data_IF_897723797515
#
_entry.id   IF_897723797515
#
_cell.length_a   1.000
_cell.length_b   1.000
_cell.length_c   1.000
_cell.angle_alpha   90.00
_cell.angle_beta   90.00
_cell.angle_gamma   90.00
#
_symmetry.space_group_name_H-M   'P 1'
#
loop_
_entity.id
_entity.type
_entity.pdbx_description
1 polymer ?
#
# COMPACT_ATOMS: atom_id res chain seq x y z
N UNK A 1 -32.06 6.05 -27.35
CA UNK A 1 -31.04 6.16 -26.52
C UNK A 1 -31.57 5.30 -25.05
N UNK A 2 -31.13 4.20 -24.64
CA UNK A 2 -31.52 2.99 -23.84
C UNK A 2 -30.81 3.72 -22.47
N UNK A 3 -31.12 4.26 -21.57
CA UNK A 3 -30.26 4.60 -20.64
C UNK A 3 -29.60 3.36 -19.96
N UNK A 4 -28.38 3.24 -19.55
CA UNK A 4 -28.04 2.26 -18.80
C UNK A 4 -28.39 2.12 -17.29
N UNK A 5 -29.35 1.48 -17.61
CA UNK A 5 -29.74 1.10 -15.76
C UNK A 5 -28.86 0.28 -15.25
N UNK A 6 -28.03 1.04 -14.19
CA UNK A 6 -27.17 0.79 -13.42
C UNK A 6 -27.90 0.27 -12.13
N UNK A 7 -28.22 -0.59 -11.76
CA UNK A 7 -28.74 -0.61 -10.24
C UNK A 7 -27.69 -0.06 -9.36
N UNK A 8 -27.71 0.91 -8.25
CA UNK A 8 -27.13 2.05 -8.00
C UNK A 8 -25.54 1.47 -7.01
N UNK A 9 -24.54 1.19 -7.07
CA UNK A 9 -23.30 0.72 -6.58
C UNK A 9 -23.97 0.88 -5.23
N UNK A 10 -23.98 -0.07 -4.43
CA UNK A 10 -23.49 0.01 -2.79
C UNK A 10 -21.87 0.01 -2.33
N UNK A 11 -21.33 -0.11 -2.99
CA UNK A 11 -19.74 0.10 -2.58
C UNK A 11 -18.84 1.17 -2.63
N UNK A 12 -17.65 0.90 -2.01
CA UNK A 12 -17.18 2.55 -2.49
C UNK A 12 -15.66 2.40 -2.13
N UNK A 13 -14.64 2.88 -2.23
CA UNK A 13 -12.87 2.69 -1.37
C UNK A 13 -13.14 4.15 -0.78
N UNK A 14 -13.23 4.05 0.36
CA UNK A 14 -12.49 5.13 1.33
C UNK A 14 -11.24 5.24 1.87
N UNK A 15 -10.74 6.50 1.32
CA UNK A 15 -9.08 6.51 1.76
C UNK A 15 -9.46 8.16 2.97
N UNK A 16 -9.79 7.89 3.63
CA UNK A 16 -9.67 9.43 4.86
C UNK A 16 -8.34 9.15 5.69
N UNK A 17 -8.00 10.56 5.25
CA UNK A 17 -6.21 11.08 5.98
C UNK A 17 -6.52 12.03 7.11
N UNK A 18 -5.53 11.29 7.98
CA UNK A 18 -5.82 11.90 9.29
C UNK A 18 -4.57 12.41 9.92
N UNK A 19 -4.31 13.71 9.91
CA UNK A 19 -2.92 14.45 10.88
C UNK A 19 -1.81 14.66 9.30
N UNK A 20 -2.57 14.87 8.18
CA UNK A 20 -1.54 14.72 7.14
C UNK A 20 -0.63 15.95 6.99
N UNK A 21 0.39 15.88 7.64
CA UNK A 21 1.69 16.70 7.88
C UNK A 21 2.26 16.97 6.31
N UNK A 22 1.95 17.72 4.96
CA UNK A 22 3.06 17.41 4.36
C UNK A 22 3.76 19.27 3.48
N UNK A 23 4.87 19.20 3.73
CA UNK A 23 5.54 20.07 2.23
C UNK A 23 6.09 19.77 1.48
N UNK A 24 6.18 20.31 0.20
CA UNK A 24 5.97 19.71 -1.25
C UNK A 24 7.01 20.94 -1.45
N UNK A 25 8.23 21.25 -2.37
CA UNK A 25 9.12 22.14 -2.68
C UNK A 25 8.85 21.77 -3.97
N UNK A 26 9.14 22.72 -5.24
CA UNK A 26 9.20 22.64 -6.84
C UNK A 26 10.15 23.80 -7.58
N UNK A 27 10.90 23.34 -8.11
CA UNK A 27 11.68 24.32 -8.96
C UNK A 27 11.96 23.44 -10.40
N UNK A 28 12.27 25.03 -11.07
CA UNK A 28 12.48 24.12 -12.06
C UNK A 28 13.86 23.96 -12.83
N UNK A 29 14.73 22.87 -13.36
CA UNK A 29 16.00 22.24 -13.10
C UNK A 29 16.37 21.87 -14.82
N UNK A 30 17.33 21.47 -15.00
CA UNK A 30 17.92 20.61 -15.99
C UNK A 30 18.40 19.22 -15.79
N UNK A 31 18.86 17.93 -16.23
CA UNK A 31 18.71 16.79 -16.32
C UNK A 31 19.61 16.20 -17.07
N UNK A 32 20.35 15.34 -17.06
CA UNK A 32 21.44 14.62 -18.13
C UNK A 32 22.50 15.49 -18.85
N UNK A 33 23.19 14.61 -19.41
CA UNK A 33 24.30 15.30 -20.32
C UNK A 33 23.82 16.04 -21.19
N UNK A 34 22.99 16.30 -21.42
CA UNK A 34 21.48 16.82 -22.50
C UNK A 34 20.88 18.21 -22.17
N UNK A 35 21.03 18.67 -20.78
CA UNK A 35 20.58 20.06 -20.45
C UNK A 35 18.83 19.41 -20.67
N UNK A 36 18.13 18.58 -20.43
CA UNK A 36 16.65 18.10 -20.54
C UNK A 36 16.01 19.10 -19.69
N UNK A 37 15.27 19.53 -20.32
CA UNK A 37 14.05 20.72 -19.22
C UNK A 37 13.70 19.79 -18.19
N UNK A 38 13.19 19.84 -16.74
CA UNK A 38 12.72 19.14 -15.62
C UNK A 38 12.62 19.56 -14.51
N UNK A 39 11.27 19.32 -13.68
CA UNK A 39 11.01 19.78 -12.40
C UNK A 39 11.95 18.97 -11.45
N UNK A 40 12.71 20.06 -10.45
CA UNK A 40 12.48 19.10 -9.53
C UNK A 40 11.88 19.41 -8.21
N UNK A 41 11.77 18.33 -7.94
CA UNK A 41 10.92 18.04 -6.29
C UNK A 41 11.47 17.37 -4.61
N UNK A 42 10.76 18.16 -3.79
CA UNK A 42 11.23 17.72 -2.61
C UNK A 42 9.66 17.39 -2.11
N UNK A 43 9.70 16.24 -1.61
CA UNK A 43 8.20 16.13 -1.00
C UNK A 43 8.42 15.45 0.29
N UNK A 44 7.77 15.84 1.54
CA UNK A 44 8.00 14.59 2.80
C UNK A 44 6.49 15.09 3.57
N UNK A 45 6.02 13.83 3.50
CA UNK A 45 5.00 13.54 3.97
C UNK A 45 4.63 12.43 5.49
N UNK A 46 3.67 12.88 5.98
CA UNK A 46 3.74 12.13 6.90
C UNK A 46 1.90 11.69 7.58
N UNK A 47 1.39 10.75 7.84
CA UNK A 47 0.05 10.50 8.48
C UNK A 47 0.06 9.99 9.87
N UNK A 48 -1.06 10.01 10.45
CA UNK A 48 -1.03 9.34 11.80
C UNK A 48 -1.86 8.26 11.85
N UNK A 49 -1.56 7.15 11.80
CA UNK A 49 -2.78 6.15 12.24
C UNK A 49 -3.77 6.19 12.65
N UNK A 50 -3.93 6.14 13.82
CA UNK A 50 -4.97 6.84 14.94
C UNK A 50 -5.52 7.68 15.60
N UNK A 51 -5.87 8.57 15.74
CA UNK A 51 -6.27 9.35 16.62
C UNK A 51 -7.70 9.92 16.99
N UNK A 52 -7.41 10.75 18.32
CA UNK A 52 -9.32 11.80 18.17
C UNK A 52 -8.94 12.82 17.25
N UNK A 53 -10.30 13.45 17.13
CA UNK A 53 -10.12 14.48 16.07
C UNK A 53 -11.36 15.34 17.40
N UNK A 54 -9.80 16.13 18.08
CA UNK A 54 -10.33 17.20 18.83
C UNK A 54 -11.14 18.20 18.62
N UNK A 55 -12.08 18.33 17.03
CA UNK A 55 -12.87 19.44 17.06
C UNK A 55 -14.38 18.53 17.69
N UNK A 56 -14.45 17.13 16.92
CA UNK A 56 -15.67 16.25 17.42
C UNK A 56 -15.64 15.22 18.38
N UNK A 57 -14.23 15.24 18.52
CA UNK A 57 -14.25 14.28 19.83
C UNK A 57 -14.18 12.57 19.10
N UNK A 58 -14.17 12.58 17.84
CA UNK A 58 -14.97 11.32 17.17
C UNK A 58 -13.54 10.80 16.90
N UNK A 59 -13.24 9.07 16.80
CA UNK A 59 -12.01 8.27 16.57
C UNK A 59 -11.89 8.60 14.91
N UNK A 60 -10.28 8.93 14.87
CA UNK A 60 -9.96 9.17 13.17
C UNK A 60 -9.23 8.78 12.93
N UNK A 61 -8.93 7.89 11.88
CA UNK A 61 -7.52 7.10 11.13
C UNK A 61 -7.43 7.35 9.64
N UNK A 62 -6.10 7.23 9.30
CA UNK A 62 -5.97 7.32 8.03
C UNK A 62 -5.61 5.83 7.80
N UNK A 63 -6.78 5.56 6.52
CA UNK A 63 -6.98 4.30 5.91
C UNK A 63 -7.38 4.20 4.53
N UNK A 64 -7.39 3.04 3.99
CA UNK A 64 -7.55 2.74 2.72
C UNK A 64 -8.29 1.35 2.24
N UNK A 65 -9.82 1.70 2.88
CA UNK A 65 -11.03 0.63 2.87
C UNK A 65 -11.71 0.45 1.66
N UNK A 66 -12.28 -0.87 1.25
CA UNK A 66 -13.07 -0.90 0.69
C UNK A 66 -14.38 -1.00 1.40
N UNK A 67 -15.76 -0.05 0.93
CA UNK A 67 -16.50 -0.16 1.80
C UNK A 67 -18.15 -0.99 1.03
N UNK A 68 -18.66 -1.70 2.01
CA UNK A 68 -20.26 -2.03 1.25
C UNK A 68 -20.79 -1.74 2.21
N UNK A 69 -22.01 -0.57 1.64
CA UNK A 69 -22.67 -0.09 1.84
C UNK A 69 -24.19 -0.73 1.86
N UNK A 70 -24.05 -1.81 1.46
CA UNK A 70 -25.74 -2.67 0.99
C UNK A 70 -26.84 -2.29 2.04
N UNK A 71 -27.78 -2.27 1.99
CA UNK A 71 -28.97 -2.12 3.22
C UNK A 71 -28.93 -3.69 3.62
N UNK A 72 -28.65 -3.89 5.04
CA UNK A 72 -28.72 -4.80 5.60
C UNK A 72 -30.07 -5.42 5.92
N UNK A 73 -30.05 -6.85 6.95
CA UNK A 73 -31.75 -7.43 7.59
C UNK A 73 -32.52 -6.26 8.43
N UNK A 74 -31.54 -5.06 9.00
CA UNK A 74 -32.58 -4.18 9.49
C UNK A 74 -32.76 -2.83 8.47
N UNK A 75 -32.78 -3.01 6.95
CA UNK A 75 -33.39 -1.42 6.26
C UNK A 75 -32.24 -0.01 6.30
N UNK A 76 -31.54 -0.64 6.99
CA UNK A 76 -29.80 0.54 6.79
C UNK A 76 -28.91 0.16 6.38
N UNK A 77 -27.96 0.87 6.01
CA UNK A 77 -26.65 0.39 5.50
C UNK A 77 -26.02 -0.67 6.12
N UNK A 78 -25.08 -1.79 6.02
CA UNK A 78 -24.30 -2.86 6.92
C UNK A 78 -23.05 -1.76 7.22
N UNK A 79 -22.77 -0.92 6.01
CA UNK A 79 -20.99 -0.84 5.69
C UNK A 79 -19.89 -1.51 6.20
N UNK A 80 -20.22 -2.36 5.64
CA UNK A 80 -18.60 -3.37 6.04
C UNK A 80 -17.55 -3.18 5.22
N UNK A 81 -16.54 -3.07 6.15
CA UNK A 81 -15.60 -2.77 5.20
C UNK A 81 -14.01 -3.83 5.22
N UNK A 82 -13.42 -4.05 4.45
CA UNK A 82 -12.26 -4.58 4.44
C UNK A 82 -10.91 -3.70 3.44
N UNK A 83 -9.53 -3.74 3.96
CA UNK A 83 -8.54 -2.83 4.07
C UNK A 83 -7.56 -2.73 5.10
N UNK A 84 -6.81 -1.78 4.67
CA UNK A 84 -5.96 -0.85 5.73
C UNK A 84 -6.34 0.13 6.50
N UNK A 85 -6.16 0.08 7.59
CA UNK A 85 -6.46 1.03 8.37
C UNK A 85 -5.40 1.22 9.57
N UNK A 86 -5.18 2.32 10.18
CA UNK A 86 -4.42 2.67 11.57
C UNK A 86 -3.19 3.07 10.19
N UNK A 87 -3.07 3.81 9.56
CA UNK A 87 -1.72 3.81 8.68
C UNK A 87 -1.07 5.37 9.30
N UNK A 88 0.23 4.80 9.74
CA UNK A 88 0.76 5.74 10.36
C UNK A 88 2.20 5.42 9.28
N UNK A 89 2.34 6.67 8.34
CA UNK A 89 3.38 6.54 7.89
C UNK A 89 4.54 8.00 7.24
N UNK A 90 5.29 7.74 6.47
CA UNK A 90 6.52 8.58 6.47
C UNK A 90 6.91 8.11 5.29
N UNK A 91 6.60 9.57 4.22
CA UNK A 91 6.67 9.39 2.78
C UNK A 91 8.08 10.83 2.45
N UNK A 92 9.44 10.35 1.86
CA UNK A 92 10.34 11.40 1.63
C UNK A 92 10.62 10.85 0.41
N UNK A 93 11.08 12.18 -0.34
CA UNK A 93 11.45 11.41 -1.79
C UNK A 93 12.14 13.23 -2.34
N UNK A 94 13.13 13.14 -3.32
CA UNK A 94 13.53 13.99 -3.74
C UNK A 94 14.23 13.72 -4.71
N UNK A 95 13.59 14.29 -6.05
CA UNK A 95 14.41 13.89 -7.09
C UNK A 95 13.77 15.18 -8.45
N UNK A 96 13.70 14.59 -9.44
CA UNK A 96 12.91 15.12 -10.69
C UNK A 96 11.45 14.06 -11.29
N UNK A 97 10.74 15.67 -12.05
CA UNK A 97 9.49 15.34 -12.77
C UNK A 97 9.80 15.72 -14.02
N UNK A 98 10.40 14.64 -15.27
CA UNK A 98 10.34 15.12 -16.69
C UNK A 98 9.25 14.62 -17.83
N UNK A 99 9.75 15.09 -18.99
CA UNK A 99 8.81 14.12 -19.65
C UNK A 99 9.26 13.70 -20.97
N UNK A 100 9.34 12.14 -21.47
CA UNK A 100 10.27 11.51 -22.19
C UNK A 100 9.11 11.83 -23.54
N UNK A 101 9.52 10.84 -24.66
CA UNK A 101 8.73 10.87 -25.96
C UNK A 101 7.28 9.77 -25.12
N UNK A 102 7.79 8.82 -24.64
CA UNK A 102 6.48 7.85 -24.37
C UNK A 102 5.48 8.25 -23.32
N UNK A 103 6.01 9.08 -22.26
CA UNK A 103 5.21 9.79 -21.13
C UNK A 103 5.73 10.47 -20.23
N UNK A 104 4.88 10.02 -18.42
CA UNK A 104 5.84 11.41 -17.78
C UNK A 104 7.24 10.70 -16.99
N UNK A 105 8.11 10.91 -16.84
CA UNK A 105 9.22 10.67 -16.35
C UNK A 105 9.79 11.12 -14.71
N UNK A 106 10.03 10.46 -13.66
CA UNK A 106 9.99 10.69 -12.62
C UNK A 106 11.31 10.03 -12.29
N UNK A 107 12.03 10.33 -11.80
CA UNK A 107 13.09 9.77 -11.05
C UNK A 107 13.25 10.39 -9.66
N UNK A 108 13.28 9.82 -8.66
CA UNK A 108 13.35 10.20 -6.66
C UNK A 108 14.98 9.33 -7.02
N UNK A 109 16.11 10.53 -6.70
CA UNK A 109 17.22 10.34 -6.43
C UNK A 109 17.61 9.87 -5.15
N UNK A 110 16.44 10.49 -3.91
CA UNK A 110 16.15 9.69 -2.64
C UNK A 110 14.77 9.32 -2.51
N UNK A 111 14.69 8.06 -2.01
CA UNK A 111 13.08 7.63 -1.95
C UNK A 111 13.07 6.58 -0.33
N UNK A 112 12.15 7.53 0.90
CA UNK A 112 12.17 6.90 1.64
C UNK A 112 10.52 6.73 1.79
N UNK A 113 9.98 5.53 1.78
CA UNK A 113 8.64 5.56 2.85
C UNK A 113 9.05 3.86 3.92
N UNK A 114 8.70 4.49 5.08
CA UNK A 114 7.80 3.95 5.76
C UNK A 114 6.52 3.91 6.08
N UNK A 115 6.05 2.95 6.54
CA UNK A 115 4.41 2.49 7.00
C UNK A 115 4.53 1.24 8.18
N UNK A 116 3.14 1.36 8.80
CA UNK A 116 2.58 0.80 9.73
C UNK A 116 0.89 0.87 8.97
N UNK A 117 0.55 -0.70 9.38
CA UNK A 117 -1.21 -0.41 8.95
C UNK A 117 -1.64 -1.93 9.71
N UNK A 118 -2.88 -1.71 9.95
CA UNK A 118 -3.61 -2.37 10.02
C UNK A 118 -4.22 -3.35 9.57
N UNK A 119 -4.40 -4.62 8.89
CA UNK A 119 -5.17 -4.92 7.85
C UNK A 119 -6.51 -5.64 8.61
N UNK A 120 -7.41 -5.09 8.02
CA UNK A 120 -8.58 -5.29 9.25
C UNK A 120 -10.42 -5.66 8.16
N UNK A 121 -10.98 -6.86 8.46
CA UNK A 121 -12.40 -6.67 7.91
C UNK A 121 -13.49 -6.44 8.96
N UNK A 122 -14.21 -5.50 8.91
CA UNK A 122 -15.20 -5.39 9.80
C UNK A 122 -16.38 -4.60 9.29
N UNK A 123 -17.17 -4.10 10.02
CA UNK A 123 -18.41 -3.01 10.19
C UNK A 123 -17.72 -1.44 10.39
N UNK A 124 -18.06 -0.63 9.85
CA UNK A 124 -17.54 0.79 10.25
C UNK A 124 -18.04 1.34 11.66
N UNK A 125 -17.90 2.05 12.17
CA UNK A 125 -18.42 2.71 13.54
C UNK A 125 -19.33 3.50 13.56
N UNK A 126 -20.13 3.21 14.39
CA UNK A 126 -21.86 3.79 14.46
C UNK A 126 -22.62 3.18 12.96
N UNK A 127 -22.07 2.28 12.49
CA UNK A 127 -23.22 0.75 11.68
C UNK A 127 -24.17 0.11 13.23
N UNK A 128 -25.30 -0.74 12.34
CA UNK A 128 -25.60 -1.84 13.17
C UNK A 128 -25.01 -2.86 12.81
N UNK A 129 -24.64 -3.36 13.96
CA UNK A 129 -24.67 -5.18 13.41
C UNK A 129 -25.38 -6.05 12.54
N UNK A 130 -24.98 -6.40 11.88
CA UNK A 130 -26.20 -6.99 10.50
C UNK A 130 -26.16 -8.76 11.03
N UNK A 131 -27.17 -8.69 11.76
CA UNK A 131 -27.69 -9.74 12.03
C UNK A 131 -29.09 -10.27 12.27
N UNK A 132 -29.91 -11.51 12.26
CA UNK A 132 -30.94 -11.66 12.16
C UNK A 132 -31.08 -12.57 13.60
N UNK A 133 -30.48 -12.89 14.04
CA UNK A 133 -30.68 -13.82 15.73
C UNK A 133 -30.68 -12.99 17.12
N UNK A 134 -31.79 -12.60 17.39
CA UNK A 134 -31.90 -11.79 18.53
C UNK A 134 -31.06 -11.99 19.97
N UNK A 135 -30.78 -13.52 19.91
CA UNK A 135 -29.89 -14.19 20.49
C UNK A 135 -28.53 -14.32 20.41
N UNK A 136 -28.12 -13.37 19.57
CA UNK A 136 -26.67 -12.77 19.15
C UNK A 136 -26.13 -11.20 20.49
N UNK A 137 -25.82 -11.35 21.40
CA UNK A 137 -25.77 -10.08 22.13
C UNK A 137 -25.22 -8.75 21.72
N UNK A 138 -24.56 -8.88 20.65
CA UNK A 138 -24.58 -7.25 19.96
C UNK A 138 -25.56 -7.30 18.61
N UNK A 139 -26.81 -7.67 18.64
CA UNK A 139 -27.27 -8.23 17.34
C UNK A 139 -28.56 -6.87 17.34
N UNK A 140 -28.32 -6.21 16.26
CA UNK A 140 -29.04 -4.49 15.96
C UNK A 140 -28.43 -4.26 16.62
N UNK A 141 -27.01 -3.90 17.55
CA UNK A 141 -26.86 -2.71 18.13
C UNK A 141 -25.45 -2.27 17.34
N UNK A 142 -25.07 -0.79 18.06
CA UNK A 142 -24.14 -0.26 17.28
C UNK A 142 -22.60 -0.67 16.92
N UNK A 143 -21.77 -0.38 16.30
CA UNK A 143 -20.70 -0.30 16.32
C UNK A 143 -20.22 0.28 17.25
N UNK A 144 -19.20 0.04 18.01
CA UNK A 144 -18.80 1.19 18.91
C UNK A 144 -17.61 2.15 18.14
N UNK A 145 -17.91 3.81 18.56
CA UNK A 145 -17.39 4.69 17.72
C UNK A 145 -16.00 4.66 17.92
N UNK A 146 -15.34 3.89 19.05
CA UNK A 146 -13.65 3.57 19.04
C UNK A 146 -13.28 2.02 18.61
N UNK A 147 -14.11 1.72 17.66
CA UNK A 147 -14.04 0.38 16.72
C UNK A 147 -12.28 0.51 16.48
N UNK A 148 -12.40 1.13 15.46
CA UNK A 148 -10.38 1.68 15.40
C UNK A 148 -9.51 1.53 15.79
N UNK A 149 -9.94 2.17 17.27
CA UNK A 149 -8.45 2.10 18.49
C UNK A 149 -8.68 0.23 18.83
N UNK A 150 -9.65 -0.32 18.54
CA UNK A 150 -9.68 -1.93 19.05
C UNK A 150 -9.00 -3.00 17.87
N UNK A 151 -8.80 -4.22 18.56
CA UNK A 151 -8.09 -5.17 17.83
C UNK A 151 -9.15 -6.43 17.14
N UNK A 152 -10.63 -5.72 17.71
CA UNK A 152 -11.44 -7.08 17.46
C UNK A 152 -11.59 -7.80 15.82
N UNK A 153 -11.14 -6.98 15.29
CA UNK A 153 -11.61 -7.14 14.02
C UNK A 153 -10.49 -6.63 12.73
N UNK A 154 -8.69 -6.72 13.59
CA UNK A 154 -7.78 -6.60 12.90
C UNK A 154 -7.27 -8.05 12.32
N UNK A 155 -6.80 -8.28 11.13
CA UNK A 155 -6.52 -10.03 10.86
C UNK A 155 -4.54 -9.94 10.93
N UNK A 156 -3.80 -8.67 10.88
CA UNK A 156 -2.96 -8.93 10.87
C UNK A 156 -2.35 -7.85 10.99
N UNK A 157 -0.96 -7.30 11.57
CA UNK A 157 -0.44 -6.31 11.35
C UNK A 157 0.58 -5.97 10.21
N UNK A 158 0.89 -4.89 8.82
CA UNK A 158 2.02 -4.98 8.20
C UNK A 158 2.75 -3.34 8.38
N UNK A 159 3.92 -3.92 8.33
CA UNK A 159 5.02 -2.97 8.26
C UNK A 159 6.06 -3.31 7.47
N UNK A 160 6.08 -1.80 6.11
CA UNK A 160 7.32 -1.97 6.06
C UNK A 160 8.28 -0.84 5.89
N UNK A 161 9.25 -0.52 5.45
CA UNK A 161 10.32 0.35 5.12
C UNK A 161 10.70 -0.10 3.28
N UNK A 162 10.99 1.11 2.48
CA UNK A 162 11.40 1.17 0.98
C UNK A 162 12.29 2.34 1.19
N UNK A 163 13.65 2.22 1.40
CA UNK A 163 14.96 2.94 1.38
C UNK A 163 15.53 2.52 0.24
N UNK A 164 15.59 3.48 -0.49
CA UNK A 164 16.84 3.19 -1.98
C UNK A 164 16.88 4.75 -2.70
N UNK A 165 16.39 4.59 -4.03
CA UNK A 165 16.35 5.75 -5.06
C UNK A 165 15.70 4.42 -6.06
N UNK A 166 15.07 5.33 -7.32
CA UNK A 166 14.33 4.73 -8.39
C UNK A 166 13.59 5.88 -9.94
N UNK A 167 13.62 5.13 -10.39
CA UNK A 167 12.46 5.66 -11.81
C UNK A 167 11.57 5.30 -11.93
N UNK A 168 10.19 6.36 -11.91
CA UNK A 168 9.06 5.70 -12.75
C UNK A 168 8.81 6.82 -14.24
N UNK A 169 8.43 5.97 -15.06
CA UNK A 169 7.81 5.87 -16.44
C UNK A 169 6.18 5.71 -16.49
N UNK A 170 5.40 6.48 -16.39
CA UNK A 170 4.01 6.67 -16.59
C UNK A 170 3.47 6.77 -18.08
N UNK A 171 2.96 5.38 -18.49
CA UNK A 171 2.87 5.79 -19.97
C UNK A 171 1.41 5.52 -20.65
N UNK A 172 0.44 6.69 -20.88
CA UNK A 172 -0.50 6.65 -21.10
C UNK A 172 -0.82 5.47 -22.24
N UNK A 173 -2.38 5.25 -22.40
CA UNK A 173 -2.41 4.73 -23.72
C UNK A 173 -3.16 5.72 -24.49
N UNK A 174 -3.21 4.89 -25.43
CA UNK A 174 -3.96 6.06 -27.09
C UNK A 174 -5.43 5.03 -26.94
N UNK A 175 -6.28 6.01 -27.66
CA UNK A 175 -7.50 5.83 -28.03
C UNK A 175 -7.50 4.45 -28.98
N UNK A 176 -8.74 3.23 -28.34
CA UNK A 176 -8.59 2.09 -29.27
C UNK A 176 -9.85 2.51 -30.22
N UNK A 177 -8.70 1.62 -31.46
CA UNK A 177 -8.88 1.54 -32.88
C UNK A 177 -10.10 0.17 -32.90
N UNK A 178 -10.50 -0.13 -34.31
CA UNK A 178 -11.02 -1.06 -34.32
C UNK A 178 -10.11 -2.86 -34.70
N UNK A 179 -9.02 -2.04 -35.04
CA UNK A 179 -7.88 -3.23 -35.54
C UNK A 179 -6.45 -3.16 -33.99
N UNK A 180 -7.16 -2.48 -32.81
CA UNK A 180 -6.32 -2.26 -32.00
C UNK A 180 -7.08 -1.96 -30.66
N UNK A 181 -8.02 -2.61 -30.19
CA UNK A 181 -8.91 -2.43 -29.19
C UNK A 181 -8.22 -2.45 -27.83
N UNK A 182 -7.09 -2.60 -27.40
CA UNK A 182 -6.46 -3.04 -26.16
C UNK A 182 -5.47 -1.60 -26.16
N UNK A 183 -5.34 -0.33 -26.56
CA UNK A 183 -4.92 0.77 -26.33
C UNK A 183 -5.07 1.46 -24.97
N UNK A 184 -6.79 0.95 -24.56
CA UNK A 184 -7.21 2.06 -23.34
C UNK A 184 -6.34 1.36 -22.11
N UNK A 185 -5.24 2.22 -21.74
CA UNK A 185 -4.53 1.70 -20.49
C UNK A 185 -3.76 3.01 -19.66
N UNK A 186 -3.69 2.75 -18.98
CA UNK A 186 -2.34 3.24 -18.04
C UNK A 186 -1.00 2.86 -17.21
N UNK A 187 0.01 2.85 -17.89
CA UNK A 187 1.21 1.56 -17.57
C UNK A 187 1.66 2.35 -16.74
N UNK A 188 2.90 1.28 -15.91
CA UNK A 188 3.59 2.34 -14.75
C UNK A 188 4.76 1.17 -14.68
N UNK A 189 6.09 1.97 -15.58
CA UNK A 189 7.37 1.48 -15.94
C UNK A 189 8.13 1.57 -14.82
N UNK A 190 8.70 1.05 -13.42
CA UNK A 190 9.10 1.45 -12.29
C UNK A 190 10.65 0.44 -12.44
N UNK A 191 11.35 1.12 -11.87
CA UNK A 191 13.05 0.63 -11.75
C UNK A 191 13.20 1.17 -10.43
N UNK A 192 13.61 -0.03 -9.31
CA UNK A 192 13.91 0.38 -7.81
C UNK A 192 14.96 0.26 -6.97
N UNK A 193 15.77 0.61 -7.06
CA UNK A 193 17.48 0.02 -6.20
C UNK A 193 17.20 0.52 -4.87
N UNK A 194 17.44 -1.08 -3.70
CA UNK A 194 17.22 -0.74 -2.56
C UNK A 194 18.72 0.08 -1.95
N UNK A 195 18.45 0.83 -1.22
CA UNK A 195 19.76 1.63 -0.40
C UNK A 195 20.87 0.36 -0.07
N UNK A 196 21.99 -0.15 -0.41
CA UNK A 196 23.02 -0.86 0.51
C UNK A 196 22.91 -0.27 1.74
N UNK A 197 23.21 -1.46 1.93
CA UNK A 197 23.85 -1.27 4.11
C UNK A 197 25.12 -1.33 3.94
N UNK A 198 25.46 0.21 4.69
CA UNK A 198 27.02 -0.37 5.14
C UNK A 198 27.73 -1.32 6.29
N UNK A 199 28.79 -1.87 6.37
CA UNK A 199 29.66 -2.44 7.39
C UNK A 199 28.52 -2.20 8.64
N UNK A 200 29.00 -1.17 9.45
CA UNK A 200 28.34 -0.97 10.29
C UNK A 200 26.67 -1.01 10.61
N UNK A 201 26.13 -0.75 9.88
CA UNK A 201 24.54 -1.02 9.57
C UNK A 201 24.58 -2.46 9.56
N UNK A 202 25.51 -3.35 8.89
CA UNK A 202 24.78 -4.89 8.75
C UNK A 202 25.11 -5.39 9.98
N UNK A 203 26.52 -4.70 10.56
CA UNK A 203 26.57 -5.06 12.07
C UNK A 203 25.86 -4.62 13.14
N UNK A 204 25.09 -3.98 12.86
CA UNK A 204 23.68 -3.73 13.80
C UNK A 204 22.76 -4.68 13.74
N UNK A 205 22.15 -5.41 14.81
CA UNK A 205 21.21 -6.26 14.91
C UNK A 205 20.24 -5.83 14.41
N UNK A 206 19.86 -4.52 14.94
CA UNK A 206 18.48 -3.38 15.54
C UNK A 206 17.98 -2.75 14.19
N UNK A 207 19.43 -2.59 13.02
CA UNK A 207 19.38 -2.10 11.89
C UNK A 207 18.48 -3.60 11.08
N UNK A 208 16.99 -3.42 10.24
CA UNK A 208 16.49 -3.70 9.72
C UNK A 208 16.63 -3.21 7.69
N UNK A 209 17.70 -2.20 7.72
CA UNK A 209 17.47 -1.73 6.57
C UNK A 209 16.16 -1.29 5.95
N UNK A 210 15.78 -1.31 4.76
CA UNK A 210 14.71 -1.72 3.89
C UNK A 210 14.14 -3.27 4.05
N UNK A 211 12.99 -3.61 5.02
CA UNK A 211 12.06 -4.74 5.47
C UNK A 211 10.51 -4.64 5.18
N UNK A 212 9.89 -5.83 4.81
CA UNK A 212 8.32 -6.13 5.03
C UNK A 212 7.88 -7.33 5.93
N UNK A 213 7.15 -6.64 7.26
CA UNK A 213 6.94 -7.09 7.94
C UNK A 213 5.48 -7.94 8.35
N UNK A 214 4.98 -8.89 8.03
CA UNK A 214 3.72 -9.30 8.64
C UNK A 214 3.56 -9.81 10.56
N UNK A 215 2.83 -9.11 10.83
CA UNK A 215 2.74 -9.16 12.66
C UNK A 215 1.49 -9.92 12.82
N UNK A 216 0.84 -10.54 13.87
CA UNK A 216 -0.16 -10.91 15.00
C UNK A 216 0.13 -11.11 16.33
N UNK A 217 -0.83 -9.80 16.58
CA UNK A 217 -0.53 -9.46 18.26
C UNK A 217 -1.91 -10.05 19.11
N UNK A 218 -1.52 -11.59 19.42
CA UNK A 218 -3.09 -11.84 20.81
C UNK A 218 -2.17 -11.74 22.03
N UNK A 219 -4.07 -11.82 22.81
CA UNK A 219 -3.44 -11.57 24.34
C UNK A 219 -3.43 -13.56 25.01
N UNK A 220 -2.47 -13.71 25.70
CA UNK A 220 -2.15 -15.01 26.26
C UNK A 220 -3.71 -15.10 27.38
N UNK A 221 -3.91 -16.01 27.97
CA UNK A 221 -4.70 -16.74 29.18
C UNK A 221 -4.54 -15.75 30.68
N UNK A 222 -3.29 -15.67 30.57
CA UNK A 222 -3.08 -14.46 31.78
C UNK A 222 -2.97 -12.76 31.27
N UNK A 223 -3.87 -12.19 29.79
CA UNK A 223 -3.78 -11.19 29.74
C UNK A 223 -2.82 -10.54 29.19
N UNK A 224 -1.60 -11.39 29.10
CA UNK A 224 -0.26 -10.75 28.11
C UNK A 224 -0.18 -10.88 26.86
N UNK A 225 0.29 -9.53 26.38
CA UNK A 225 0.39 -9.77 24.76
C UNK A 225 1.12 -10.09 23.96
N UNK A 226 1.45 -10.86 23.38
CA UNK A 226 2.24 -11.85 22.67
C UNK A 226 2.03 -11.47 20.99
N UNK A 227 3.17 -11.50 20.44
CA UNK A 227 3.52 -10.66 19.34
C UNK A 227 4.33 -12.08 18.31
N UNK A 228 3.64 -12.47 17.30
CA UNK A 228 4.26 -12.94 16.38
C UNK A 228 5.03 -11.96 14.96
N UNK A 229 5.99 -12.67 14.39
CA UNK A 229 6.19 -12.11 13.13
C UNK A 229 7.10 -12.31 11.79
N UNK A 230 6.71 -12.32 10.88
CA UNK A 230 7.32 -12.63 9.93
C UNK A 230 8.04 -11.86 8.95
N UNK A 231 9.62 -11.71 8.98
CA UNK A 231 10.05 -10.41 8.13
C UNK A 231 11.08 -10.99 7.00
N UNK A 232 10.85 -10.33 5.97
CA UNK A 232 11.92 -9.94 5.35
C UNK A 232 12.45 -8.52 5.36
N UNK A 233 13.66 -9.17 5.93
CA UNK A 233 14.27 -7.46 6.21
C UNK A 233 15.94 -7.46 5.47
N UNK A 234 16.39 -6.19 6.03
CA UNK A 234 17.73 -6.16 4.88
C UNK A 234 17.50 -6.35 3.34
N UNK A 235 16.17 -5.81 2.73
CA UNK A 235 16.18 -5.90 0.93
C UNK A 235 17.21 -4.84 0.30
N UNK A 236 18.34 -5.88 -0.20
CA UNK A 236 19.08 -5.17 -0.70
C UNK A 236 19.22 -5.34 -2.87
N UNK A 237 19.44 -4.55 -3.56
CA UNK A 237 19.45 -5.14 -4.78
C UNK A 237 18.38 -4.41 -5.69
N UNK A 238 18.22 -4.54 -6.95
CA UNK A 238 17.19 -3.97 -7.50
C UNK A 238 16.03 -4.97 -8.27
N UNK A 239 14.66 -4.20 -7.79
CA UNK A 239 13.41 -4.52 -8.36
C UNK A 239 12.83 -3.67 -9.79
N UNK A 240 12.35 -4.13 -10.94
CA UNK A 240 12.05 -3.96 -11.58
C UNK A 240 10.36 -4.04 -11.31
N UNK A 241 9.96 -2.91 -11.92
CA UNK A 241 7.98 -3.07 -11.53
C UNK A 241 7.65 -2.51 -12.97
N UNK A 242 6.43 -3.60 -13.04
CA UNK A 242 5.87 -3.37 -14.54
C UNK A 242 4.20 -3.60 -13.84
N UNK A 243 3.57 -2.21 -14.23
CA UNK A 243 1.87 -2.22 -13.75
C UNK A 243 1.11 -1.55 -14.88
N UNK A 244 -0.01 -2.20 -15.14
CA UNK A 244 -0.63 -1.39 -16.11
C UNK A 244 -2.30 -1.97 -15.65
N UNK A 245 -2.64 -0.67 -16.20
CA UNK A 245 -4.07 -0.85 -15.35
C UNK A 245 -4.89 0.02 -16.88
N UNK A 246 -6.01 -1.21 -17.15
CA UNK A 246 -6.90 -1.12 -18.33
C UNK A 246 -7.96 -1.27 -18.06
N UNK A 247 -9.13 0.06 -18.33
CA UNK A 247 -10.62 0.60 -18.36
C UNK A 247 -11.02 0.54 -19.40
N UNK A 248 -11.82 -0.72 -19.27
CA UNK A 248 -13.05 -1.06 -20.24
C UNK A 248 -14.26 -0.97 -20.29
N UNK A 249 -15.03 -1.14 -20.99
CA UNK A 249 -16.51 -0.58 -20.65
C UNK A 249 -17.09 -1.27 -19.55
N UNK A 250 -16.81 -2.82 -19.11
CA UNK A 250 -17.14 -3.14 -18.46
C UNK A 250 -16.38 -4.24 -17.24
N UNK A 251 -14.79 -3.34 -17.43
CA UNK A 251 -13.83 -4.62 -16.73
C UNK A 251 -12.69 -3.24 -16.20
N UNK A 252 -12.36 -3.45 -15.42
CA UNK A 252 -11.04 -2.80 -14.99
C UNK A 252 -10.24 -3.91 -14.48
N UNK A 253 -8.92 -3.96 -15.26
CA UNK A 253 -8.03 -5.43 -14.95
C UNK A 253 -6.56 -4.67 -14.63
N UNK A 254 -5.97 -5.45 -13.86
CA UNK A 254 -4.60 -4.65 -12.98
C UNK A 254 -3.56 -5.52 -13.34
N UNK A 255 -2.87 -5.46 -14.42
CA UNK A 255 -1.61 -6.44 -14.57
C UNK A 255 -0.46 -6.04 -13.89
N UNK A 256 0.62 -6.44 -13.48
CA UNK A 256 1.61 -6.39 -12.20
C UNK A 256 2.42 -7.54 -12.14
N UNK A 257 4.08 -7.18 -12.71
CA UNK A 257 4.71 -8.13 -12.73
C UNK A 257 5.85 -7.12 -11.62
N UNK A 258 6.35 -8.08 -11.34
CA UNK A 258 7.99 -7.37 -9.99
C UNK A 258 8.91 -8.79 -10.91
N UNK A 259 9.74 -8.07 -11.34
CA UNK A 259 10.80 -8.22 -11.67
C UNK A 259 12.28 -8.38 -10.64
N UNK A 260 12.64 -9.59 -10.07
CA UNK A 260 13.48 -9.87 -9.30
C UNK A 260 14.77 -9.58 -9.54
N UNK A 261 15.73 -9.14 -9.45
CA UNK A 261 16.54 -8.39 -10.06
C UNK A 261 16.64 -8.38 -11.98
N UNK A 262 16.27 -7.10 -11.27
CA UNK A 262 15.81 -6.75 -13.03
C UNK A 262 16.99 -6.78 -13.92
N UNK A 263 18.29 -6.51 -13.93
CA UNK A 263 19.41 -6.65 -14.93
C UNK A 263 19.58 -8.29 -15.00
N UNK A 264 19.16 -9.13 -14.30
CA UNK A 264 19.54 -10.81 -14.00
C UNK A 264 20.87 -10.81 -13.79
N UNK A 265 21.47 -9.81 -13.43
CA UNK A 265 23.09 -9.95 -12.76
C UNK A 265 23.38 -10.96 -11.78
N UNK A 266 23.94 -11.80 -11.93
CA UNK A 266 24.61 -12.64 -10.87
C UNK A 266 25.33 -11.93 -10.01
N UNK A 267 26.13 -10.69 -10.20
CA UNK A 267 26.88 -10.04 -9.20
C UNK A 267 26.20 -8.97 -8.26
N UNK A 268 24.98 -8.67 -8.65
CA UNK A 268 24.19 -7.96 -7.93
C UNK A 268 23.25 -8.66 -7.69
N UNK A 269 22.60 -9.81 -7.08
CA UNK A 269 21.35 -10.49 -6.99
C UNK A 269 20.25 -9.73 -6.12
N UNK A 270 19.10 -9.80 -6.14
CA UNK A 270 18.11 -9.42 -4.64
C UNK A 270 18.60 -9.64 -3.83
N UNK A 271 18.46 -9.48 -2.77
CA UNK A 271 19.08 -10.17 -0.93
C UNK A 271 18.46 -9.89 -0.40
N UNK A 272 17.65 -10.29 0.53
CA UNK A 272 16.82 -10.52 2.00
C UNK A 272 16.91 -11.37 2.61
N UNK A 273 17.03 -11.08 4.04
CA UNK A 273 17.14 -11.92 5.13
C UNK A 273 15.58 -12.54 5.74
N UNK A 274 15.45 -13.59 5.65
CA UNK A 274 14.19 -14.39 6.33
C UNK A 274 14.24 -14.14 7.95
N UNK A 275 13.37 -13.58 8.71
CA UNK A 275 13.57 -13.55 10.18
C UNK A 275 12.02 -13.85 10.69
N UNK A 276 12.36 -14.41 11.62
CA UNK A 276 11.03 -14.93 12.26
C UNK A 276 11.20 -14.06 13.84
N UNK A 277 10.41 -13.13 14.12
CA UNK A 277 10.44 -12.74 15.51
C UNK A 277 9.16 -13.46 16.27
N UNK A 278 9.15 -13.56 18.00
CA UNK A 278 8.16 -14.08 18.61
C UNK A 278 8.57 -12.97 19.77
N UNK A 279 7.56 -12.40 20.29
CA UNK A 279 7.61 -11.03 21.59
C UNK A 279 8.62 -10.33 21.43
N UNK A 280 9.22 -9.59 20.15
CA UNK A 280 10.59 -9.03 19.93
C UNK A 280 11.45 -9.40 19.81
N UNK A 281 11.77 -10.74 20.14
CA UNK A 281 13.05 -11.40 19.41
C UNK A 281 12.99 -12.04 18.45
N UNK A 282 13.55 -11.32 17.71
CA UNK A 282 13.72 -11.54 16.39
C UNK A 282 14.98 -12.58 16.12
N UNK A 283 14.77 -13.65 14.81
CA UNK A 283 15.80 -14.90 14.34
C UNK A 283 15.72 -14.71 13.35
N UNK A 284 17.41 -14.44 12.37
CA UNK A 284 17.42 -14.79 11.30
C UNK A 284 17.25 -16.36 10.69
N UNK A 285 16.37 -16.55 10.17
CA UNK A 285 16.05 -17.95 9.66
C UNK A 285 16.63 -18.36 8.41
N UNK A 286 16.85 -17.25 7.48
CA UNK A 286 17.58 -17.58 6.25
C UNK A 286 18.34 -16.66 5.54
N UNK A 287 19.32 -16.71 4.76
CA UNK A 287 19.72 -15.37 4.14
C UNK A 287 19.00 -15.80 2.46
N UNK A 288 18.25 -15.05 2.00
CA UNK A 288 17.90 -15.41 0.50
C UNK A 288 18.40 -14.25 -0.21
N UNK A 289 19.20 -15.38 -1.61
CA UNK A 289 19.91 -14.53 -2.56
C UNK A 289 19.10 -15.00 -3.91
N UNK A 290 18.28 -13.99 -4.65
CA UNK A 290 17.66 -14.29 -6.01
C UNK A 290 18.24 -13.52 -7.01
N UNK A 291 19.08 -14.59 -8.16
CA UNK A 291 19.60 -13.86 -9.18
C UNK A 291 18.67 -13.66 -10.36
N UNK A 292 17.62 -13.81 -10.06
CA UNK A 292 16.26 -13.45 -11.19
C UNK A 292 15.01 -13.56 -11.16
N UNK A 293 13.87 -13.55 -11.66
CA UNK A 293 12.47 -13.61 -11.37
C UNK A 293 11.89 -12.98 -11.89
N UNK A 294 10.26 -13.60 -11.48
CA UNK A 294 9.41 -12.33 -12.09
C UNK A 294 8.31 -13.08 -11.83
N UNK A 295 7.48 -12.10 -10.84
CA UNK A 295 6.48 -12.11 -9.71
C UNK A 295 5.16 -11.80 -10.73
N UNK A 296 4.21 -12.67 -11.18
CA UNK A 296 2.95 -11.86 -11.74
C UNK A 296 1.81 -12.07 -11.04
N UNK A 297 1.17 -10.82 -11.07
CA UNK A 297 -0.26 -10.80 -11.06
C UNK A 297 -1.19 -10.18 -11.11
N UNK A 298 -2.28 -10.85 -11.32
CA UNK A 298 -3.64 -10.26 -12.34
C UNK A 298 -4.83 -10.17 -12.02
N UNK A 299 -5.73 -9.12 -11.65
CA UNK A 299 -6.73 -8.86 -10.95
C UNK A 299 -7.83 -8.56 -11.97
N UNK A 300 -8.89 -9.21 -12.78
CA UNK A 300 -9.75 -8.30 -12.90
C UNK A 300 -11.34 -7.92 -12.08
N UNK A 301 -11.64 -6.55 -12.19
CA UNK A 301 -12.97 -6.21 -11.50
C UNK A 301 -14.26 -5.71 -12.47
N UNK A 302 -15.06 -6.64 -12.76
CA UNK A 302 -16.05 -6.54 -13.72
C UNK A 302 -17.30 -5.46 -12.55
N UNK A 303 -16.82 -4.44 -12.10
CA UNK A 303 -18.24 -3.25 -11.50
C UNK A 303 -19.55 -3.97 -12.39
N UNK A 304 -20.82 -4.10 -11.29
CA UNK A 304 -21.66 -4.78 -11.61
C UNK A 304 -22.46 -3.46 -12.22
#
# INVERSE_FOLDING_TARGET
MTEIGGDGGSWGIGIPIYNLNANVALSGTTYGTDNKQAIAYNIMASTEGYGIDKKTGLPSTTSIILIDGKNGEHGEAVNYYAGFRNIDALIKSEGIISYKDEGIYIRADKLLIGAKAELAIGQLPGSKYNCTNASITKCGGYVPHDNFSKRDDVLTNIAFKLDGNGELLIIPGVDPTSSSPDTNFLSFNANFEFRPLTAEENANKDNLGSYFSIANEDIDSAGVLKTSSINFNRMEGHLGVKAKVRVSADTVTLDNQVKLNYENNIATPFKTNFAMATNGNMQNMASIALTGGTIRSTMGITPR
#
